data_IF_351826220036
#
_entry.id   IF_351826220036
#
_cell.length_a   1.000
_cell.length_b   1.000
_cell.length_c   1.000
_cell.angle_alpha   90.00
_cell.angle_beta   90.00
_cell.angle_gamma   90.00
#
_symmetry.space_group_name_H-M   'P 1'
#
loop_
_entity.id
_entity.type
_entity.pdbx_description
1 polymer ?
#
# COMPACT_ATOMS: atom_id res chain seq x y z
N UNK A 1 -17.67 30.69 -20.85
CA UNK A 1 -16.80 30.86 -19.52
C UNK A 1 -16.09 29.47 -19.05
N UNK A 2 -15.55 29.19 -18.62
CA UNK A 2 -14.60 27.88 -18.24
C UNK A 2 -15.57 27.32 -17.11
N UNK A 3 -15.71 28.62 -16.43
CA UNK A 3 -16.53 28.27 -14.76
C UNK A 3 -17.86 27.57 -15.11
N UNK A 4 -18.49 27.38 -16.71
CA UNK A 4 -19.75 26.65 -16.86
C UNK A 4 -19.10 25.15 -16.53
N UNK A 5 -18.46 24.75 -17.29
CA UNK A 5 -17.86 23.17 -17.02
C UNK A 5 -16.96 22.65 -15.84
N UNK A 6 -17.18 23.01 -14.66
CA UNK A 6 -16.26 22.98 -13.63
C UNK A 6 -17.68 22.84 -12.00
N UNK A 7 -18.23 21.52 -11.85
CA UNK A 7 -19.14 21.52 -10.75
C UNK A 7 -18.23 21.43 -9.34
N UNK A 8 -19.22 21.37 -8.50
CA UNK A 8 -19.06 21.56 -7.19
C UNK A 8 -17.97 22.26 -6.50
N UNK A 9 -17.14 21.54 -6.05
CA UNK A 9 -15.77 21.89 -5.36
C UNK A 9 -14.58 22.30 -6.61
N UNK A 10 -15.23 21.82 -7.68
CA UNK A 10 -14.25 22.79 -8.65
C UNK A 10 -14.04 23.77 -9.05
N UNK A 11 -15.85 24.33 -8.86
CA UNK A 11 -16.33 26.11 -9.44
C UNK A 11 -16.09 26.53 -8.15
N UNK A 12 -15.96 26.60 -6.82
CA UNK A 12 -15.73 26.74 -5.96
C UNK A 12 -14.18 27.41 -5.76
N UNK A 13 -13.57 26.93 -6.16
CA UNK A 13 -11.65 27.18 -6.64
C UNK A 13 -11.65 27.38 -7.47
N UNK A 14 -12.42 27.18 -8.32
CA UNK A 14 -11.87 28.08 -9.79
C UNK A 14 -12.40 30.00 -9.50
N UNK A 15 -13.54 29.85 -8.49
CA UNK A 15 -14.06 31.47 -8.58
C UNK A 15 -12.84 31.71 -7.05
N UNK A 16 -12.62 31.18 -6.57
CA UNK A 16 -11.09 31.75 -5.81
C UNK A 16 -10.03 32.24 -6.13
N UNK A 17 -9.94 31.52 -7.08
CA UNK A 17 -8.19 31.85 -8.04
C UNK A 17 -8.57 33.33 -9.27
N UNK A 18 -9.99 33.41 -9.23
CA UNK A 18 -10.29 34.43 -9.73
C UNK A 18 -10.76 35.84 -9.10
N UNK A 19 -11.14 35.18 -8.10
CA UNK A 19 -10.82 36.66 -6.92
C UNK A 19 -9.88 36.86 -6.67
N UNK A 20 -8.53 35.80 -6.53
CA UNK A 20 -6.91 35.96 -5.64
C UNK A 20 -6.19 36.79 -6.92
N UNK A 21 -6.57 36.10 -8.04
CA UNK A 21 -5.19 36.36 -9.01
C UNK A 21 -6.19 36.88 -10.65
N UNK A 22 -7.17 37.12 -10.07
CA UNK A 22 -7.81 37.32 -11.37
C UNK A 22 -8.10 36.52 -12.34
N UNK A 23 -8.47 36.83 -13.64
CA UNK A 23 -8.61 35.30 -14.52
C UNK A 23 -7.00 35.10 -15.43
N UNK A 24 -6.50 33.85 -14.80
CA UNK A 24 -5.59 33.00 -15.21
C UNK A 24 -5.23 32.86 -16.51
N UNK A 25 -4.01 33.27 -17.38
CA UNK A 25 -4.09 33.02 -18.88
C UNK A 25 -4.00 31.17 -18.58
N UNK A 26 -4.46 30.83 -19.42
CA UNK A 26 -5.03 29.36 -20.02
C UNK A 26 -4.01 28.40 -19.44
N UNK A 27 -2.29 28.59 -19.67
CA UNK A 27 -1.28 28.04 -18.83
C UNK A 27 -1.25 28.15 -17.91
N UNK A 28 -1.34 28.79 -16.90
CA UNK A 28 -1.49 29.10 -15.68
C UNK A 28 -2.99 28.11 -14.71
N UNK A 29 -3.78 28.57 -15.68
CA UNK A 29 -5.51 27.68 -14.96
C UNK A 29 -4.89 26.18 -15.06
N UNK A 30 -4.31 25.43 -16.33
CA UNK A 30 -3.87 24.28 -16.57
C UNK A 30 -2.70 23.74 -15.54
N UNK A 31 -1.96 24.68 -15.18
CA UNK A 31 -1.12 24.52 -14.23
C UNK A 31 -1.36 23.93 -12.62
N UNK A 32 -2.46 25.27 -12.27
CA UNK A 32 -3.23 24.78 -10.98
C UNK A 32 -4.36 23.86 -11.20
N UNK A 33 -5.08 24.18 -11.75
CA UNK A 33 -5.52 22.37 -12.48
C UNK A 33 -5.33 21.43 -12.08
N UNK A 34 -3.73 21.14 -12.40
CA UNK A 34 -2.94 20.28 -12.31
C UNK A 34 -2.56 19.67 -10.84
N UNK A 35 -2.41 20.94 -9.80
CA UNK A 35 -1.75 21.15 -8.68
C UNK A 35 -3.01 20.86 -7.63
N UNK A 36 -4.48 20.77 -8.18
CA UNK A 36 -5.48 20.29 -7.22
C UNK A 36 -6.13 19.02 -7.44
N UNK A 37 -6.20 19.21 -8.86
CA UNK A 37 -7.44 17.42 -9.12
C UNK A 37 -6.50 16.90 -9.81
N UNK A 38 -5.21 16.67 -9.88
CA UNK A 38 -4.55 15.83 -10.17
C UNK A 38 -4.02 15.25 -8.62
N UNK A 39 -4.07 13.58 -8.87
CA UNK A 39 -3.52 12.62 -8.09
C UNK A 39 -2.43 13.13 -7.55
N UNK A 40 -1.45 13.25 -6.80
CA UNK A 40 -0.18 13.43 -6.67
C UNK A 40 0.22 12.49 -7.46
N UNK A 41 1.20 13.04 -8.75
CA UNK A 41 1.92 12.09 -9.48
C UNK A 41 3.03 11.75 -9.18
N UNK A 42 3.03 11.12 -7.39
CA UNK A 42 4.00 10.54 -6.59
C UNK A 42 3.09 8.93 -6.12
N UNK A 43 2.95 8.24 -7.09
CA UNK A 43 2.84 6.86 -6.67
C UNK A 43 3.96 6.47 -6.16
N UNK A 44 4.16 6.32 -4.96
CA UNK A 44 5.72 5.85 -4.62
C UNK A 44 5.31 4.09 -4.40
N UNK A 45 5.06 3.77 -5.47
CA UNK A 45 4.39 1.98 -5.94
C UNK A 45 5.65 1.28 -4.75
N UNK A 46 6.96 1.99 -4.62
CA UNK A 46 7.93 0.83 -3.81
C UNK A 46 7.62 1.49 -2.34
N UNK A 47 7.34 2.58 -1.68
CA UNK A 47 7.04 3.00 -0.92
C UNK A 47 5.59 2.31 0.10
N UNK A 48 4.46 1.78 -1.21
CA UNK A 48 3.81 1.72 -0.65
C UNK A 48 4.09 0.00 -0.73
N UNK A 49 4.43 -0.39 -1.07
CA UNK A 49 5.23 -1.66 -0.80
C UNK A 49 5.94 -2.12 0.36
N UNK A 50 6.98 -1.19 0.48
CA UNK A 50 7.71 -1.37 1.92
C UNK A 50 6.76 -0.82 3.22
N UNK A 51 5.74 -0.10 3.04
CA UNK A 51 4.67 -0.05 3.90
C UNK A 51 3.35 -1.29 4.19
N UNK A 52 3.45 -1.77 3.35
CA UNK A 52 2.47 -2.87 3.18
C UNK A 52 3.04 -4.07 4.38
N UNK A 53 2.51 -3.86 5.46
CA UNK A 53 2.15 -4.89 6.44
C UNK A 53 1.39 -5.29 7.03
N UNK A 54 1.52 -6.69 7.24
CA UNK A 54 0.55 -7.81 7.93
C UNK A 54 -0.54 -7.08 8.56
N UNK A 55 -1.65 -6.87 8.75
CA UNK A 55 -2.85 -6.77 9.37
C UNK A 55 -3.84 -7.23 9.96
N UNK A 56 -3.66 -8.52 8.99
CA UNK A 56 -4.91 -9.54 9.17
C UNK A 56 -4.48 -10.83 9.36
N UNK A 57 -4.93 -11.51 8.63
CA UNK A 57 -4.59 -12.83 7.61
C UNK A 57 -3.43 -12.71 6.92
N UNK A 58 -2.28 -13.62 7.05
CA UNK A 58 -1.08 -14.09 5.89
C UNK A 58 -1.83 -13.79 4.86
N UNK A 59 -3.34 -14.77 4.26
CA UNK A 59 -3.36 -14.19 2.84
C UNK A 59 -4.01 -13.16 2.52
N UNK A 60 -4.79 -12.17 3.42
CA UNK A 60 -4.81 -10.96 3.06
C UNK A 60 -3.57 -10.39 2.74
N UNK A 61 -2.50 -10.05 3.68
CA UNK A 61 -1.58 -9.31 3.48
C UNK A 61 -0.32 -9.95 2.29
N UNK A 62 -0.82 -11.62 1.88
CA UNK A 62 0.08 -11.89 0.53
C UNK A 62 -1.34 -11.17 -0.77
N UNK A 63 -2.05 -11.36 -0.97
CA UNK A 63 -3.02 -10.81 -1.83
C UNK A 63 -2.64 -9.32 -1.87
N UNK A 64 -2.62 -8.35 -1.08
CA UNK A 64 -2.21 -6.92 -0.77
C UNK A 64 -1.07 -6.62 -1.66
N UNK A 65 0.18 -7.56 -1.03
CA UNK A 65 1.92 -7.68 -1.42
C UNK A 65 1.54 -8.02 -2.93
N UNK A 66 1.06 -8.82 -3.38
CA UNK A 66 1.15 -9.39 -5.04
C UNK A 66 0.35 -8.32 -5.76
N UNK A 67 -0.97 -7.52 -5.20
CA UNK A 67 -1.32 -6.56 -6.26
C UNK A 67 -0.54 -5.29 -6.43
N UNK A 68 0.35 -4.82 -4.95
CA UNK A 68 1.38 -3.66 -5.31
C UNK A 68 2.98 -3.99 -5.93
N UNK A 69 3.55 -5.29 -6.00
CA UNK A 69 3.84 -5.75 -6.45
C UNK A 69 4.47 -5.78 -8.03
N UNK A 70 3.69 -5.80 -8.96
CA UNK A 70 4.15 -5.14 -10.16
C UNK A 70 4.09 -3.61 -10.40
N UNK A 71 3.45 -2.41 -9.91
CA UNK A 71 3.57 -1.24 -9.34
C UNK A 71 4.88 -0.80 -9.09
N UNK A 72 5.57 -1.41 -8.34
CA UNK A 72 6.95 -1.30 -7.60
C UNK A 72 8.35 -1.27 -8.72
N UNK A 73 8.01 -1.78 -9.82
CA UNK A 73 9.12 -1.70 -10.86
C UNK A 73 9.94 -3.14 -10.22
N UNK A 74 10.88 -3.26 -11.58
CA UNK A 74 11.72 -4.58 -11.28
C UNK A 74 12.60 -4.90 -9.91
N UNK A 75 12.06 -6.02 -9.71
CA UNK A 75 12.90 -6.23 -8.29
C UNK A 75 13.16 -7.57 -8.24
N UNK A 76 14.62 -8.04 -7.64
CA UNK A 76 15.23 -9.52 -7.42
C UNK A 76 14.51 -9.76 -6.80
N UNK A 77 14.66 -11.64 -6.85
CA UNK A 77 13.53 -12.50 -5.81
C UNK A 77 14.13 -12.08 -4.75
N UNK A 78 15.34 -11.68 -3.83
CA UNK A 78 16.08 -11.33 -2.56
C UNK A 78 15.03 -10.64 -2.01
N UNK A 79 15.20 -9.26 -3.02
CA UNK A 79 14.63 -7.80 -2.18
C UNK A 79 13.23 -8.14 -2.32
N UNK A 80 12.36 -9.04 -2.95
CA UNK A 80 11.31 -9.20 -2.84
C UNK A 80 11.08 -10.54 -1.48
N UNK A 81 11.98 -11.18 -1.18
CA UNK A 81 11.52 -12.14 0.07
C UNK A 81 11.97 -10.94 1.15
N UNK A 82 12.79 -10.15 1.30
CA UNK A 82 13.03 -9.19 2.23
C UNK A 82 12.13 -8.20 2.58
N UNK A 83 11.43 -7.82 1.47
CA UNK A 83 10.53 -6.78 1.87
C UNK A 83 9.30 -7.25 2.53
N UNK A 84 9.08 -8.65 1.81
CA UNK A 84 7.59 -9.63 2.35
C UNK A 84 8.15 -10.20 3.52
N UNK A 85 9.53 -10.64 3.85
CA UNK A 85 9.72 -10.71 5.59
C UNK A 85 9.25 -9.59 6.00
N UNK A 86 10.21 -8.68 6.06
CA UNK A 86 9.57 -7.21 6.82
C UNK A 86 8.33 -6.66 7.32
N UNK A 87 7.09 -7.83 5.86
CA UNK A 87 6.03 -6.69 6.47
C UNK A 87 5.09 -7.70 6.98
N UNK A 88 5.92 -9.10 7.26
CA UNK A 88 5.04 -10.19 8.52
C UNK A 88 4.78 -9.72 9.66
N UNK A 89 5.71 -9.11 9.80
CA UNK A 89 5.78 -8.62 11.26
C UNK A 89 6.31 -9.41 12.63
N UNK A 90 7.03 -9.02 13.74
CA UNK A 90 7.43 -9.43 14.18
C UNK A 90 6.59 -10.76 15.30
N UNK A 91 5.76 -11.69 15.47
CA UNK A 91 7.01 -12.68 16.07
C UNK A 91 7.10 -13.91 14.78
N UNK A 92 6.49 -13.19 13.45
CA UNK A 92 6.10 -14.62 12.52
C UNK A 92 6.91 -14.27 11.08
N UNK A 93 7.75 -12.85 11.58
CA UNK A 93 8.83 -12.20 10.58
C UNK A 93 10.13 -13.48 10.88
N UNK A 94 10.37 -13.26 12.31
CA UNK A 94 11.51 -14.10 12.84
C UNK A 94 11.37 -15.60 12.32
N UNK A 95 10.97 -15.94 12.71
CA UNK A 95 10.35 -17.44 12.22
C UNK A 95 10.67 -17.85 10.93
N UNK A 96 10.41 -16.62 9.94
CA UNK A 96 10.72 -17.09 8.55
C UNK A 96 12.06 -16.63 8.30
N UNK A 97 12.57 -15.88 8.71
CA UNK A 97 14.14 -15.05 8.68
C UNK A 97 15.07 -16.24 8.99
N UNK A 98 14.58 -16.87 10.18
CA UNK A 98 15.02 -18.44 10.59
C UNK A 98 15.34 -19.44 9.38
N UNK A 99 14.28 -19.60 8.77
CA UNK A 99 14.17 -20.23 7.82
C UNK A 99 14.67 -20.16 6.21
N UNK A 100 15.05 -18.96 6.23
CA UNK A 100 15.69 -18.17 5.07
C UNK A 100 15.51 -18.46 3.66
N UNK A 101 13.84 -18.53 3.43
CA UNK A 101 13.46 -18.59 2.11
C UNK A 101 14.68 -17.87 0.71
N UNK A 102 14.52 -18.66 0.02
CA UNK A 102 15.00 -18.42 -0.73
C UNK A 102 13.84 -18.29 -2.36
N UNK A 103 13.02 -17.87 -1.96
CA UNK A 103 12.37 -17.34 -2.77
C UNK A 103 10.95 -16.64 -2.45
N UNK A 104 9.91 -15.68 -3.32
CA UNK A 104 8.77 -15.22 -2.98
C UNK A 104 7.92 -16.29 -2.13
N UNK A 105 7.28 -16.97 -3.62
CA UNK A 105 6.49 -18.38 -2.98
C UNK A 105 7.25 -19.37 -1.91
N UNK A 106 8.12 -19.42 -1.50
CA UNK A 106 8.61 -20.29 -0.22
C UNK A 106 8.57 -19.47 0.84
N UNK A 107 8.75 -17.94 0.62
CA UNK A 107 8.15 -17.34 2.24
C UNK A 107 6.63 -17.24 2.53
N UNK A 108 6.10 -16.99 1.34
CA UNK A 108 4.54 -17.17 1.65
C UNK A 108 4.50 -18.36 2.22
N UNK A 109 4.74 -19.17 1.52
CA UNK A 109 4.24 -21.10 1.91
C UNK A 109 4.88 -20.85 3.26
N UNK A 110 5.77 -20.96 3.67
CA UNK A 110 6.13 -20.49 5.17
C UNK A 110 5.40 -19.80 6.12
N UNK A 111 5.22 -18.18 5.57
CA UNK A 111 4.38 -17.68 6.51
C UNK A 111 3.07 -17.98 6.91
N UNK A 112 1.98 -18.81 6.08
CA UNK A 112 1.07 -19.54 6.04
C UNK A 112 0.74 -21.06 6.77
N UNK A 113 1.94 -21.30 6.55
CA UNK A 113 2.54 -22.92 7.49
C UNK A 113 2.65 -21.90 9.17
N UNK A 114 3.20 -21.54 9.45
CA UNK A 114 3.30 -20.45 10.94
C UNK A 114 1.99 -20.06 11.25
N UNK A 115 1.42 -19.37 10.91
CA UNK A 115 0.45 -18.53 11.06
C UNK A 115 -0.71 -20.13 11.11
N UNK A 116 -0.72 -21.48 10.58
CA UNK A 116 -1.50 -22.39 11.21
C UNK A 116 -1.33 -22.83 12.40
N UNK A 117 0.25 -23.18 12.25
CA UNK A 117 0.86 -23.52 13.37
C UNK A 117 0.24 -22.97 14.73
N UNK A 118 0.55 -21.52 14.88
CA UNK A 118 -0.07 -20.43 16.12
C UNK A 118 -1.57 -20.70 16.01
N UNK A 119 -2.46 -20.80 14.96
CA UNK A 119 -3.63 -20.90 15.16
C UNK A 119 -4.31 -22.43 15.67
N UNK A 120 -3.81 -23.36 15.51
CA UNK A 120 -3.53 -24.53 16.11
C UNK A 120 -3.39 -24.72 17.66
N UNK A 121 -2.20 -24.20 17.71
CA UNK A 121 -1.79 -23.84 18.91
C UNK A 121 -2.49 -23.65 19.88
N UNK A 122 -2.91 -21.81 19.53
CA UNK A 122 -4.29 -21.42 20.08
C UNK A 122 -5.65 -22.10 20.67
N UNK A 123 -6.03 -23.03 19.55
CA UNK A 123 -6.80 -23.81 19.57
C UNK A 123 -6.79 -24.81 20.82
N UNK A 124 -5.21 -25.32 21.03
CA UNK A 124 -5.00 -26.48 21.66
C UNK A 124 -4.48 -26.09 23.42
N UNK A 125 -4.73 -24.69 23.63
CA UNK A 125 -4.76 -24.03 25.01
C UNK A 125 -6.20 -24.62 25.48
N UNK A 126 -6.49 -25.07 26.64
CA UNK A 126 -7.60 -24.97 27.08
C UNK A 126 -8.23 -23.91 28.06
N UNK A 127 -9.27 -23.35 27.66
CA UNK A 127 -9.94 -22.33 28.16
C UNK A 127 -10.26 -22.88 29.17
N UNK A 128 -9.25 -21.96 30.55
CA UNK A 128 -9.57 -21.97 31.85
C UNK A 128 -11.04 -21.28 32.00
N UNK A 129 -12.38 -21.32 31.76
CA UNK A 129 -13.30 -20.66 32.25
C UNK A 129 -13.34 -21.08 34.03
N UNK A 130 -13.32 -19.47 34.22
CA UNK A 130 -13.65 -19.61 35.41
C UNK A 130 -15.00 -19.96 36.26
#
# INVERSE_FOLDING_TARGET
MASYNLEAGAQLWFMQIQNDEGTPPWKRFVELLNIQFRPPLRSNPLGELVACKRTGSVVEFQDRFEALLPRAGTLTEAQKVQLFTAGLLPPLSLDVEILNPQSLAMAMSLARKLELRDQCAAAALPQHRH
#
